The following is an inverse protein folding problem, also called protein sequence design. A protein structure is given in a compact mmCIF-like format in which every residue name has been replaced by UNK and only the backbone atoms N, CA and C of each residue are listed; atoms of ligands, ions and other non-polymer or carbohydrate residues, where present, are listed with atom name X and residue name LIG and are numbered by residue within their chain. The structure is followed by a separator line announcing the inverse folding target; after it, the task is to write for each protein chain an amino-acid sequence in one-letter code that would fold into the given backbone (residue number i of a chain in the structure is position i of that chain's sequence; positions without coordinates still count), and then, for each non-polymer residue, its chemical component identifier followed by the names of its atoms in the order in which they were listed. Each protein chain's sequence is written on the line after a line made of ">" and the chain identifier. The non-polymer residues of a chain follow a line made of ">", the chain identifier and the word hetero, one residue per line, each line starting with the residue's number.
data_IF_984289657780
#
_entry.id   IF_984289657780
#
_cell.length_a   1.000
_cell.length_b   1.000
_cell.length_c   1.000
_cell.angle_alpha   90.00
_cell.angle_beta   90.00
_cell.angle_gamma   90.00
#
_symmetry.space_group_name_H-M   'P 1'
#
loop_
_entity.id
_entity.type
_entity.pdbx_description
1 polymer ?
#
# COMPACT_ATOMS: atom_id res chain seq x y z
N UNK A 1 64.14 29.79 -31.37
CA UNK A 1 63.49 29.26 -30.01
C UNK A 1 61.96 29.28 -30.43
N UNK A 2 61.46 27.53 -30.66
CA UNK A 2 60.13 27.35 -30.85
C UNK A 2 59.62 26.79 -29.82
N UNK A 3 58.63 27.38 -29.11
CA UNK A 3 57.79 27.70 -27.72
C UNK A 3 56.87 26.45 -27.94
N UNK A 4 57.15 25.25 -27.53
CA UNK A 4 55.99 24.34 -27.60
C UNK A 4 54.91 24.05 -26.69
N UNK A 5 53.43 24.88 -27.18
CA UNK A 5 52.62 24.76 -25.64
C UNK A 5 51.88 23.54 -26.00
N UNK A 6 52.07 22.77 -24.82
CA UNK A 6 51.12 21.45 -24.45
C UNK A 6 49.40 21.88 -24.00
N UNK A 7 49.11 21.76 -24.60
CA UNK A 7 47.42 21.82 -24.48
C UNK A 7 47.45 19.90 -23.66
N UNK A 8 46.75 20.81 -22.33
CA UNK A 8 46.05 19.56 -21.65
C UNK A 8 45.01 19.36 -21.75
N UNK A 9 44.08 18.69 -22.60
CA UNK A 9 42.94 18.61 -22.56
C UNK A 9 41.90 17.30 -21.55
N UNK A 10 41.67 18.22 -20.46
CA UNK A 10 41.25 17.59 -18.99
C UNK A 10 39.60 17.00 -19.62
N UNK A 11 39.24 16.20 -19.81
CA UNK A 11 38.33 15.22 -19.96
C UNK A 11 37.69 15.07 -19.14
N UNK A 12 36.80 15.41 -18.60
CA UNK A 12 35.78 15.47 -16.97
C UNK A 12 34.79 14.17 -17.48
N UNK A 13 35.32 12.90 -17.51
CA UNK A 13 34.19 12.02 -17.09
C UNK A 13 33.05 11.72 -16.16
N UNK A 14 31.71 12.29 -16.58
CA UNK A 14 30.58 12.62 -16.05
C UNK A 14 30.10 10.70 -15.74
N UNK A 15 30.66 10.37 -14.63
CA UNK A 15 30.34 9.23 -14.16
C UNK A 15 28.64 9.22 -13.23
N UNK A 16 27.53 8.51 -14.58
CA UNK A 16 26.53 8.85 -13.97
C UNK A 16 26.27 7.60 -13.07
N UNK A 17 25.81 7.85 -11.41
CA UNK A 17 26.17 6.71 -10.55
C UNK A 17 24.42 6.32 -10.63
N UNK A 18 24.08 5.12 -11.78
CA UNK A 18 22.85 4.72 -11.68
C UNK A 18 22.47 4.81 -9.70
N UNK A 19 21.49 5.20 -9.24
CA UNK A 19 21.23 5.02 -7.81
C UNK A 19 19.92 3.76 -8.05
N UNK A 20 20.69 2.65 -7.67
CA UNK A 20 19.55 1.72 -8.05
C UNK A 20 18.13 1.94 -7.30
N UNK A 21 17.13 1.91 -7.71
CA UNK A 21 15.62 2.34 -7.82
C UNK A 21 14.98 1.23 -6.01
N UNK A 22 15.56 1.58 -5.22
CA UNK A 22 14.99 0.71 -3.78
C UNK A 22 14.10 0.23 -3.19
N UNK A 23 13.11 0.65 -4.57
CA UNK A 23 12.14 -0.32 -4.17
C UNK A 23 11.01 -0.78 -5.16
N UNK A 24 12.38 -1.40 -6.44
CA UNK A 24 11.69 -2.16 -7.03
C UNK A 24 11.31 -3.54 -6.54
N UNK A 25 10.44 -4.09 -5.49
CA UNK A 25 9.60 -5.43 -5.19
C UNK A 25 9.15 -5.75 -6.08
N UNK A 26 9.69 -6.89 -7.14
CA UNK A 26 8.52 -7.47 -8.61
C UNK A 26 7.70 -7.87 -7.12
N UNK A 27 6.17 -7.89 -7.93
CA UNK A 27 5.12 -8.13 -7.37
C UNK A 27 4.73 -9.42 -8.11
N UNK A 28 4.10 -10.17 -7.45
CA UNK A 28 4.01 -11.39 -8.04
C UNK A 28 2.45 -11.15 -9.15
N UNK A 29 1.61 -10.27 -8.50
CA UNK A 29 0.29 -9.55 -8.89
C UNK A 29 0.47 -8.08 -8.54
N UNK A 30 -0.48 -7.72 -9.96
CA UNK A 30 -0.75 -6.14 -9.68
C UNK A 30 -1.80 -5.82 -10.61
N UNK A 31 -2.50 -5.46 -10.09
CA UNK A 31 -3.98 -4.89 -10.42
C UNK A 31 -4.30 -3.29 -10.28
N UNK A 32 -5.03 -2.90 -11.38
CA UNK A 32 -5.47 -1.66 -11.32
C UNK A 32 -6.86 -1.43 -11.11
N UNK A 33 -7.34 -0.97 -9.98
CA UNK A 33 -8.08 -0.73 -9.38
C UNK A 33 -9.02 0.53 -9.22
N UNK A 34 -9.99 0.41 -10.41
CA UNK A 34 -9.89 1.66 -11.30
C UNK A 34 -9.34 3.23 -10.84
N UNK A 35 -8.94 3.71 -9.72
CA UNK A 35 -8.12 4.68 -9.71
C UNK A 35 -6.90 4.43 -8.40
N UNK A 36 -6.98 3.27 -8.18
CA UNK A 36 -6.10 2.92 -7.47
C UNK A 36 -5.03 1.62 -7.93
N UNK A 37 -3.78 1.67 -7.61
CA UNK A 37 -2.92 0.35 -7.86
C UNK A 37 -3.13 -0.40 -6.74
N UNK A 38 -3.10 -2.01 -6.72
CA UNK A 38 -3.11 -2.51 -5.87
C UNK A 38 -2.41 -3.97 -6.05
N UNK A 39 -0.76 -4.08 -5.68
CA UNK A 39 0.53 -4.88 -5.95
C UNK A 39 0.47 -5.96 -4.90
N UNK A 40 0.85 -7.11 -4.75
CA UNK A 40 0.98 -8.45 -3.80
C UNK A 40 1.80 -9.23 -4.51
N UNK A 41 2.62 -9.98 -3.47
CA UNK A 41 3.12 -11.19 -3.23
C UNK A 41 2.09 -11.94 -2.27
N UNK A 42 1.90 -13.41 -2.22
CA UNK A 42 1.09 -14.23 -1.26
C UNK A 42 2.38 -15.30 -0.76
N UNK A 43 3.14 -15.00 0.10
CA UNK A 43 4.11 -16.01 0.96
C UNK A 43 3.26 -17.58 1.61
N UNK A 44 4.19 -18.12 1.96
CA UNK A 44 3.75 -19.24 2.79
C UNK A 44 2.71 -19.13 4.31
N UNK A 45 2.83 -18.28 4.83
CA UNK A 45 2.17 -17.47 5.90
C UNK A 45 1.76 -15.95 6.18
N UNK A 46 2.20 -14.82 4.92
CA UNK A 46 2.20 -13.67 4.68
C UNK A 46 2.01 -13.16 3.38
N UNK A 47 1.40 -12.16 3.59
CA UNK A 47 1.25 -11.14 2.51
C UNK A 47 2.29 -10.04 2.35
N UNK A 48 2.75 -9.63 1.15
CA UNK A 48 3.32 -8.37 1.32
C UNK A 48 2.53 -7.37 0.23
N UNK A 49 2.21 -6.57 0.78
CA UNK A 49 1.06 -5.37 0.09
C UNK A 49 1.71 -3.93 -0.55
N UNK A 50 1.17 -3.40 -2.06
CA UNK A 50 1.40 -2.02 -2.06
C UNK A 50 0.32 -1.73 -3.03
N UNK A 51 0.08 -0.28 -2.07
CA UNK A 51 -1.51 0.17 -2.52
C UNK A 51 -0.70 1.76 -3.01
N UNK A 52 -1.32 2.21 -3.81
CA UNK A 52 -1.51 3.65 -4.35
C UNK A 52 -2.56 4.38 -4.81
N UNK A 53 -2.62 5.75 -4.50
CA UNK A 53 -3.72 6.44 -5.74
C UNK A 53 -3.07 7.88 -5.62
N UNK A 54 -3.59 8.69 -6.63
CA UNK A 54 -3.45 10.11 -6.78
C UNK A 54 -3.86 10.67 -6.00
N UNK A 55 -3.47 10.75 -4.87
CA UNK A 55 -4.11 11.86 -3.35
C UNK A 55 -2.41 12.41 -2.72
N UNK A 56 -2.26 13.41 -1.86
CA UNK A 56 -1.60 13.57 -1.07
C UNK A 56 -2.01 13.04 0.39
N UNK A 57 -3.09 12.69 0.22
CA UNK A 57 -3.87 12.00 1.83
C UNK A 57 -3.72 10.66 1.64
N UNK A 58 -4.21 9.86 3.00
CA UNK A 58 -3.91 8.54 2.91
C UNK A 58 -4.68 7.73 1.48
N UNK A 59 -4.32 6.16 1.89
CA UNK A 59 -4.90 5.32 1.32
C UNK A 59 -5.08 4.24 2.14
N UNK A 60 -6.38 3.29 1.53
CA UNK A 60 -6.52 2.28 2.43
C UNK A 60 -6.99 0.80 1.54
N UNK A 61 -7.31 -0.20 2.33
CA UNK A 61 -7.53 -1.48 1.79
C UNK A 61 -8.09 -2.40 2.94
N UNK A 62 -8.89 -2.83 2.53
CA UNK A 62 -9.73 -3.98 3.53
C UNK A 62 -10.12 -5.33 2.85
N UNK A 63 -10.28 -6.12 3.48
CA UNK A 63 -10.25 -8.02 3.43
C UNK A 63 -11.65 -8.19 4.10
N UNK A 64 -12.43 -8.99 3.24
CA UNK A 64 -13.59 -10.04 3.53
C UNK A 64 -14.47 -9.50 4.63
N UNK A 65 -15.15 -7.42 3.84
CA UNK A 65 -16.21 -6.96 4.84
C UNK A 65 -17.40 -8.12 4.54
N UNK A 66 -18.03 -8.60 5.65
CA UNK A 66 -19.79 -9.04 5.87
C UNK A 66 -20.64 -7.79 5.31
N UNK A 67 -20.68 -6.88 5.26
CA UNK A 67 -21.46 -5.83 4.67
C UNK A 67 -20.52 -4.55 4.59
N UNK A 68 -20.05 -3.49 3.37
CA UNK A 68 -19.73 -2.18 3.22
C UNK A 68 -18.31 -2.83 3.88
N UNK A 69 -17.90 -1.85 5.52
CA UNK A 69 -17.13 -1.62 6.34
C UNK A 69 -16.80 -2.99 7.03
N UNK A 70 -18.24 -3.43 7.87
CA UNK A 70 -18.47 -4.49 8.50
C UNK A 70 -17.86 -5.74 8.66
N UNK A 71 -17.15 -5.98 9.60
CA UNK A 71 -16.22 -6.99 10.00
C UNK A 71 -14.84 -7.14 8.98
N UNK A 72 -14.78 -6.31 8.28
CA UNK A 72 -13.12 -6.23 7.39
C UNK A 72 -12.23 -5.89 8.60
N UNK A 73 -11.28 -6.28 7.87
CA UNK A 73 -9.73 -5.98 8.60
C UNK A 73 -8.92 -4.89 7.89
N UNK A 74 -8.85 -3.48 8.01
CA UNK A 74 -8.86 -2.57 7.18
C UNK A 74 -7.40 -2.17 7.43
N UNK A 75 -6.65 -2.09 6.45
CA UNK A 75 -5.24 -1.06 6.21
C UNK A 75 -5.57 0.43 5.81
N UNK A 76 -4.65 1.08 6.28
CA UNK A 76 -4.82 2.45 5.92
C UNK A 76 -3.71 3.10 6.26
N UNK A 77 -3.40 4.33 5.94
CA UNK A 77 -2.25 4.94 6.21
C UNK A 77 -2.01 6.47 5.05
N UNK A 78 -1.13 7.08 5.82
CA UNK A 78 -1.02 8.19 5.03
C UNK A 78 0.68 8.44 4.96
N UNK A 79 1.42 9.16 4.26
CA UNK A 79 2.85 9.53 4.44
C UNK A 79 2.98 11.10 4.83
N UNK A 80 3.66 11.32 5.85
CA UNK A 80 3.94 12.63 5.94
C UNK A 80 5.67 12.50 6.70
N UNK A 81 5.83 14.13 6.17
CA UNK A 81 7.63 14.52 6.26
C UNK A 81 8.71 13.21 6.03
N UNK A 82 7.81 12.22 4.92
CA UNK A 82 8.73 11.57 4.32
C UNK A 82 8.37 9.89 5.08
N UNK A 83 7.42 9.99 5.93
CA UNK A 83 7.42 8.80 6.80
C UNK A 83 6.07 8.21 7.06
N UNK A 84 6.08 6.89 6.30
CA UNK A 84 4.70 6.20 6.45
C UNK A 84 3.82 6.04 8.05
N UNK A 85 2.67 6.60 8.03
CA UNK A 85 1.90 6.38 8.78
C UNK A 85 0.66 5.12 8.80
N UNK A 86 0.82 3.81 9.18
CA UNK A 86 0.00 3.10 8.80
C UNK A 86 -0.56 2.68 9.85
N UNK A 87 -1.98 2.30 9.78
CA UNK A 87 -3.13 1.88 11.38
C UNK A 87 -3.54 0.27 10.59
N UNK A 88 -4.05 0.09 11.89
CA UNK A 88 -4.36 -1.59 11.46
C UNK A 88 -5.75 -1.62 12.30
N UNK A 89 -6.97 -1.61 11.65
CA UNK A 89 -8.37 -1.51 12.13
C UNK A 89 -9.11 -2.31 11.54
N UNK A 90 -10.33 -2.28 12.86
CA UNK A 90 -11.05 -3.36 12.44
C UNK A 90 -12.61 -2.36 11.65
N UNK A 91 -13.18 -3.03 10.93
CA UNK A 91 -14.66 -2.66 10.57
C UNK A 91 -15.96 -2.69 11.53
N UNK A 92 -16.30 -2.09 12.58
CA UNK A 92 -17.41 -1.95 13.31
C UNK A 92 -18.77 -2.07 13.46
N UNK A 93 -18.65 -1.38 12.35
CA UNK A 93 -19.94 -0.91 11.62
C UNK A 93 -19.82 -0.91 10.18
N UNK A 94 -21.07 -0.99 9.72
CA UNK A 94 -21.51 -0.89 7.89
C UNK A 94 -20.60 0.43 7.68
N UNK A 95 -20.49 1.44 8.54
CA UNK A 95 -19.86 3.16 7.92
C UNK A 95 -19.02 3.42 9.25
N UNK A 96 -18.62 2.59 9.86
CA UNK A 96 -17.38 2.76 10.79
C UNK A 96 -16.20 1.84 11.33
N UNK A 97 -15.30 2.16 11.43
CA UNK A 97 -14.03 1.45 11.66
C UNK A 97 -13.11 2.20 12.64
N UNK A 98 -12.34 1.26 13.59
CA UNK A 98 -11.47 2.18 14.46
C UNK A 98 -10.35 1.21 14.90
N UNK A 99 -8.84 1.49 15.57
CA UNK A 99 -8.04 0.64 15.45
C UNK A 99 -7.99 -0.44 16.52
N UNK A 100 -7.49 -1.59 16.05
CA UNK A 100 -8.00 -2.99 16.44
C UNK A 100 -7.91 -2.64 18.17
N UNK A 101 -6.42 -2.43 18.05
CA UNK A 101 -6.35 -2.26 20.03
C UNK A 101 -7.67 -1.44 20.55
N UNK A 102 -8.11 -0.70 20.03
CA UNK A 102 -9.28 0.04 21.03
C UNK A 102 -10.56 -0.71 21.11
N UNK A 103 -10.42 -2.17 20.64
CA UNK A 103 -11.45 -3.57 20.13
C UNK A 103 -10.70 -4.30 21.05
N UNK A 104 -9.45 -4.52 21.66
CA UNK A 104 -9.18 -5.53 22.22
C UNK A 104 -8.14 -5.96 21.72
N UNK A 105 -8.19 -6.15 20.11
CA UNK A 105 -7.35 -6.69 18.98
C UNK A 105 -5.15 -6.10 19.10
N UNK A 106 -4.95 -6.75 18.13
CA UNK A 106 -3.52 -6.28 18.11
C UNK A 106 -3.26 -5.69 16.90
N UNK A 107 -1.78 -5.18 16.25
CA UNK A 107 -1.54 -4.22 15.36
C UNK A 107 -0.48 -5.60 15.04
N UNK A 108 -1.01 -6.29 13.39
CA UNK A 108 -0.30 -7.43 12.92
C UNK A 108 0.35 -6.84 11.52
N UNK A 109 0.96 -5.85 11.64
CA UNK A 109 1.41 -4.86 10.51
C UNK A 109 2.62 -4.91 10.84
N UNK A 110 3.88 -5.54 9.28
CA UNK A 110 5.23 -5.50 9.81
C UNK A 110 5.70 -5.13 8.47
N UNK A 111 7.22 -4.25 8.44
CA UNK A 111 7.51 -3.42 7.45
C UNK A 111 7.14 -1.75 6.72
N UNK A 112 6.31 -1.51 7.45
CA UNK A 112 5.46 -0.52 7.14
C UNK A 112 6.53 0.55 6.63
N UNK A 113 6.24 0.87 5.18
CA UNK A 113 7.10 2.08 4.34
C UNK A 113 5.83 2.93 3.30
N UNK A 114 6.53 3.82 3.23
CA UNK A 114 5.43 4.84 2.29
C UNK A 114 6.39 5.78 1.31
N UNK A 115 5.78 6.31 0.41
CA UNK A 115 6.34 7.52 -0.24
C UNK A 115 4.96 8.34 -0.63
N UNK A 116 5.47 9.68 -0.98
CA UNK A 116 4.34 10.72 -1.35
C UNK A 116 5.36 11.41 -2.59
N UNK A 117 4.96 11.11 -3.79
CA UNK A 117 5.82 11.74 -4.60
C UNK A 117 4.89 11.98 -5.97
N UNK A 118 5.25 13.45 -6.58
CA UNK A 118 4.30 13.91 -7.95
C UNK A 118 3.05 13.13 -7.63
N UNK A 119 2.35 13.95 -6.52
CA UNK A 119 0.85 13.49 -6.08
C UNK A 119 0.15 12.81 -5.58
N UNK A 120 1.40 11.47 -5.92
CA UNK A 120 0.86 9.79 -5.22
C UNK A 120 1.27 9.22 -4.05
N UNK A 121 0.76 9.05 -3.59
CA UNK A 121 0.54 8.06 -1.88
C UNK A 121 0.78 6.72 -2.37
N UNK A 122 2.10 6.33 -2.03
CA UNK A 122 2.10 4.61 -1.98
C UNK A 122 2.56 4.19 -0.34
N UNK A 123 1.83 3.35 -0.13
CA UNK A 123 2.24 2.50 1.08
C UNK A 123 2.67 1.38 1.24
N UNK A 124 3.38 0.51 1.59
CA UNK A 124 4.09 -0.82 0.85
C UNK A 124 3.72 -1.43 2.66
N UNK A 125 3.52 -2.81 2.68
CA UNK A 125 3.61 -3.22 4.15
C UNK A 125 3.29 -4.67 4.25
N UNK A 126 3.72 -5.81 4.93
CA UNK A 126 3.04 -7.32 4.62
C UNK A 126 2.74 -7.28 6.18
N UNK A 127 1.05 -8.27 6.43
CA UNK A 127 0.57 -8.66 7.22
C UNK A 127 0.01 -10.91 7.16
N UNK A 128 0.05 -11.01 8.52
CA UNK A 128 -0.28 -12.68 8.23
C UNK A 128 -1.16 -12.52 7.28
N UNK A 129 -1.18 -13.83 6.51
CA UNK A 129 -2.45 -14.46 6.33
C UNK A 129 -3.89 -15.45 7.19
N UNK A 130 -3.34 -15.15 8.38
CA UNK A 130 -3.76 -15.47 9.69
C UNK A 130 -3.19 -15.18 11.11
N UNK A 131 -3.02 -13.75 11.42
CA UNK A 131 -2.71 -13.21 12.93
C UNK A 131 -3.35 -14.10 14.28
N UNK A 132 -4.24 -15.07 13.95
CA UNK A 132 -4.90 -15.51 15.24
C UNK A 132 -5.82 -14.22 15.70
N UNK A 133 -6.15 -13.29 15.42
CA UNK A 133 -6.37 -12.08 16.21
C UNK A 133 -7.82 -11.68 15.53
N UNK A 134 -8.97 -11.83 16.80
CA UNK A 134 -10.44 -12.09 16.62
C UNK A 134 -10.49 -11.11 15.35
N UNK A 135 -10.14 -10.04 15.22
CA UNK A 135 -10.38 -8.57 14.84
C UNK A 135 -9.60 -8.62 13.13
N UNK A 136 -8.64 -9.75 12.93
CA UNK A 136 -7.80 -9.81 12.08
C UNK A 136 -8.74 -11.23 11.13
N UNK A 137 -9.71 -10.92 10.28
CA UNK A 137 -10.44 -12.30 9.54
C UNK A 137 -8.76 -12.66 8.93
N UNK A 138 -8.92 -13.92 8.75
CA UNK A 138 -7.94 -14.60 7.82
C UNK A 138 -8.12 -14.26 6.57
N UNK A 139 -6.43 -14.33 5.50
CA UNK A 139 -7.16 -13.76 4.25
C UNK A 139 -7.39 -14.83 3.35
N UNK A 140 -8.55 -14.35 2.84
CA UNK A 140 -8.87 -15.60 1.74
C UNK A 140 -8.29 -15.84 0.63
N UNK A 141 -7.13 -16.72 0.50
CA UNK A 141 -6.20 -17.08 -0.53
C UNK A 141 -6.94 -18.24 -1.61
N UNK A 142 -7.85 -18.58 -0.95
CA UNK A 142 -8.42 -19.81 -1.99
C UNK A 142 -10.23 -18.94 -2.71
N UNK A 143 -9.78 -19.27 -3.44
CA UNK A 143 -10.86 -18.88 -4.41
C UNK A 143 -11.63 -16.87 -4.68
N UNK A 144 -12.61 -16.25 -4.30
CA UNK A 144 -12.74 -14.80 -4.52
C UNK A 144 -12.56 -14.37 -3.26
N UNK A 145 -11.78 -13.22 -3.02
CA UNK A 145 -12.08 -12.36 -2.00
C UNK A 145 -12.76 -11.21 -2.11
N UNK A 146 -13.55 -10.82 -1.24
CA UNK A 146 -14.40 -9.06 -1.30
C UNK A 146 -13.51 -8.20 -0.60
N UNK A 147 -13.08 -7.44 -1.12
CA UNK A 147 -12.09 -5.93 -0.75
C UNK A 147 -12.46 -5.09 -1.15
N UNK A 148 -11.80 -4.26 0.11
CA UNK A 148 -12.73 -2.61 -0.23
C UNK A 148 -11.54 -1.76 -0.68
N UNK A 149 -11.04 -0.83 -1.21
CA UNK A 149 -10.45 0.20 -1.25
C UNK A 149 -10.93 1.40 -1.49
N UNK A 150 -10.02 2.43 -0.60
CA UNK A 150 -10.52 4.07 -0.69
C UNK A 150 -9.43 4.32 -0.88
N UNK A 151 -9.12 5.69 -0.70
CA UNK A 151 -8.43 6.80 -0.40
C UNK A 151 -8.82 8.33 -0.02
N UNK A 152 -8.57 9.23 0.74
CA UNK A 152 -9.11 10.18 0.90
C UNK A 152 -8.11 11.37 0.04
N UNK A 153 -8.79 12.63 0.32
CA UNK A 153 -8.08 13.62 -0.08
C UNK A 153 -7.11 14.28 0.41
N UNK A 154 -6.30 15.44 0.32
CA UNK A 154 -5.08 15.92 0.47
C UNK A 154 -5.19 16.33 1.27
N UNK A 155 -4.95 15.54 2.81
CA UNK A 155 -4.61 15.63 4.65
C UNK A 155 -4.55 14.50 5.15
N UNK A 156 -3.17 14.48 5.26
CA UNK A 156 -2.60 13.13 6.09
C UNK A 156 -3.56 13.10 7.53
N UNK A 157 -4.65 12.39 7.12
CA UNK A 157 -5.36 12.41 8.41
C UNK A 157 -6.37 11.64 8.48
N UNK A 158 -6.24 10.02 8.96
CA UNK A 158 -7.21 9.12 8.78
C UNK A 158 -8.84 8.96 9.70
N UNK A 159 -9.00 10.49 9.78
CA UNK A 159 -10.21 10.86 10.18
C UNK A 159 -10.97 11.83 9.36
N UNK A 160 -10.66 11.84 8.33
CA UNK A 160 -11.24 12.53 6.77
C UNK A 160 -12.07 11.09 6.17
N UNK A 161 -12.95 11.80 5.35
CA UNK A 161 -14.04 11.00 4.87
C UNK A 161 -13.02 10.36 3.82
N UNK A 162 -13.11 8.88 2.85
CA UNK A 162 -12.71 8.80 2.12
C UNK A 162 -13.44 9.79 0.63
N UNK A 163 -12.66 10.01 -0.22
CA UNK A 163 -12.73 10.59 -1.58
C UNK A 163 -13.37 9.75 -2.29
N UNK A 164 -12.84 9.04 -2.50
CA UNK A 164 -12.69 7.08 -3.44
C UNK A 164 -13.18 6.54 -2.89
N UNK A 165 -13.98 5.49 -3.41
CA UNK A 165 -14.00 3.97 -2.74
C UNK A 165 -14.55 3.03 -3.65
N UNK A 166 -14.13 1.98 -3.81
CA UNK A 166 -14.91 0.78 -4.56
C UNK A 166 -14.82 -0.39 -3.79
N UNK A 167 -15.44 -1.52 -4.47
CA UNK A 167 -15.41 -2.93 -3.40
C UNK A 167 -15.29 -3.61 -4.65
N UNK A 168 -14.51 -4.62 -4.64
CA UNK A 168 -13.57 -5.70 -5.53
C UNK A 168 -13.83 -7.09 -5.47
N UNK A 169 -13.91 -8.03 -6.04
CA UNK A 169 -13.96 -9.53 -6.08
C UNK A 169 -12.73 -9.89 -6.60
N UNK A 170 -11.74 -10.39 -6.06
CA UNK A 170 -10.25 -10.76 -6.27
C UNK A 170 -10.02 -12.05 -5.76
N UNK A 171 -9.53 -12.90 -7.03
CA UNK A 171 -8.73 -14.24 -6.73
C UNK A 171 -7.28 -13.61 -6.45
N UNK A 172 -6.88 -13.61 -5.15
CA UNK A 172 -5.46 -13.38 -5.06
C UNK A 172 -4.29 -14.27 -5.58
N UNK A 173 -4.94 -15.71 -5.61
CA UNK A 173 -3.73 -16.49 -6.24
C UNK A 173 -3.80 -16.45 -7.90
N UNK A 174 -4.52 -15.94 -8.53
CA UNK A 174 -4.89 -15.81 -9.87
C UNK A 174 -4.41 -14.23 -10.09
N UNK A 175 -4.74 -13.16 -9.40
CA UNK A 175 -4.73 -12.22 -9.44
C UNK A 175 -5.48 -11.64 -10.33
N UNK A 176 -6.22 -12.04 -10.85
CA UNK A 176 -8.05 -11.96 -11.45
C UNK A 176 -8.91 -11.29 -10.43
N UNK A 177 -9.41 -10.00 -11.06
CA UNK A 177 -10.38 -8.91 -10.32
C UNK A 177 -11.26 -8.34 -11.09
N UNK A 178 -12.40 -8.20 -10.47
CA UNK A 178 -13.55 -7.63 -11.03
C UNK A 178 -14.37 -6.75 -9.76
N UNK A 179 -14.63 -5.48 -10.83
CA UNK A 179 -15.42 -4.29 -9.74
C UNK A 179 -16.83 -5.57 -9.24
N UNK A 180 -17.40 -5.28 -7.99
CA UNK A 180 -18.29 -5.65 -7.66
C UNK A 180 -19.97 -4.65 -7.61
#
# INVERSE_FOLDING_TARGET
>A
MKKTILSILLTLSLILLAIPNLWATDYQHTLKVEEMNFSWNLNESTMDIRISAETTGWVGIGFNPEEHMLGANIILGYVKNGKARIEDHYGTQKRAHGPDEKEGGSVNITNPEGSEENGVTTLSFTIPLNSGDKYDPPVKTDGISTMIFAYGGDRDSLRTRHHFRTTWEINLKTGEGKKR
#
